data_IF_543185651227
#
_entry.id   IF_543185651227
#
_cell.length_a   1.000
_cell.length_b   1.000
_cell.length_c   1.000
_cell.angle_alpha   90.00
_cell.angle_beta   90.00
_cell.angle_gamma   90.00
#
_symmetry.space_group_name_H-M   'P 1'
#
loop_
_entity.id
_entity.type
_entity.pdbx_description
1 polymer ?
#
# COMPACT_ATOMS: atom_id res chain seq x y z
N UNK A 1 0.65 20.80 29.88
CA UNK A 1 0.51 19.68 28.58
C UNK A 1 1.71 19.30 28.94
N UNK A 2 2.25 18.10 29.40
CA UNK A 2 3.45 17.05 29.25
C UNK A 2 3.19 16.59 27.76
N UNK A 3 4.24 17.56 27.22
CA UNK A 3 4.51 16.59 25.95
C UNK A 3 6.16 16.17 25.35
N UNK A 4 5.74 14.73 25.84
CA UNK A 4 7.26 13.84 26.35
C UNK A 4 7.60 13.83 25.04
N UNK A 5 8.39 14.78 24.61
CA UNK A 5 9.44 14.79 23.07
C UNK A 5 9.79 13.15 22.72
N UNK A 6 9.24 12.44 21.91
CA UNK A 6 9.80 10.77 21.43
C UNK A 6 9.26 10.82 20.61
N UNK A 7 9.89 9.58 19.83
CA UNK A 7 9.40 9.01 18.83
C UNK A 7 8.27 7.86 18.56
N UNK A 8 7.65 7.71 17.73
CA UNK A 8 6.93 6.34 17.62
C UNK A 8 7.87 5.03 17.82
N UNK A 9 7.55 4.10 18.27
CA UNK A 9 8.15 2.91 18.80
C UNK A 9 8.65 2.02 17.34
N UNK A 10 9.26 0.92 16.96
CA UNK A 10 9.11 0.69 15.95
C UNK A 10 8.01 -0.67 15.87
N UNK A 11 7.54 -0.79 17.08
CA UNK A 11 6.82 -2.25 17.35
C UNK A 11 5.29 -1.46 17.14
N UNK A 12 5.27 -0.01 17.21
CA UNK A 12 3.87 0.65 16.98
C UNK A 12 4.03 0.93 15.55
N UNK A 13 5.32 0.93 14.44
CA UNK A 13 4.95 0.75 13.13
C UNK A 13 4.71 -0.92 12.47
N UNK A 14 5.18 -1.69 13.42
CA UNK A 14 4.86 -3.01 12.49
C UNK A 14 3.44 -3.84 12.90
N UNK A 15 3.07 -3.01 14.18
CA UNK A 15 1.44 -3.29 14.64
C UNK A 15 0.74 -2.33 13.52
N UNK A 16 0.99 -1.08 13.51
CA UNK A 16 0.16 -0.25 12.62
C UNK A 16 0.05 -1.07 10.73
N UNK A 17 1.36 -1.48 10.14
CA UNK A 17 1.54 -2.70 9.28
C UNK A 17 0.50 -3.55 9.21
N UNK A 18 0.35 -4.13 10.44
CA UNK A 18 -0.76 -5.67 10.38
C UNK A 18 -2.11 -5.11 10.67
N UNK A 19 -2.80 -4.24 11.55
CA UNK A 19 -3.92 -3.06 10.55
C UNK A 19 -3.60 -2.76 9.71
N UNK A 20 -3.33 -2.24 9.06
CA UNK A 20 -3.32 -1.59 7.71
C UNK A 20 -3.39 -3.00 6.79
N UNK A 21 -3.03 -3.68 6.91
CA UNK A 21 -3.40 -5.35 6.11
C UNK A 21 -4.14 -6.10 6.78
N UNK A 22 -5.03 -6.03 7.87
CA UNK A 22 -5.97 -6.10 8.51
C UNK A 22 -6.18 -7.88 8.82
N UNK A 23 -4.85 -8.59 8.72
CA UNK A 23 -4.41 -9.70 8.67
C UNK A 23 -5.03 -10.45 10.40
N UNK A 24 -5.03 -9.51 10.90
CA UNK A 24 -5.26 -10.09 12.94
C UNK A 24 -6.82 -9.58 12.98
N UNK A 25 -8.07 -10.21 12.32
CA UNK A 25 -9.23 -9.51 12.87
C UNK A 25 -9.45 -9.81 14.31
N UNK A 26 -10.28 -8.80 14.97
CA UNK A 26 -10.78 -8.59 16.33
C UNK A 26 -11.60 -9.32 16.73
N UNK A 27 -12.51 -9.35 15.46
CA UNK A 27 -13.87 -10.92 15.85
C UNK A 27 -14.08 -11.38 14.56
N UNK A 28 -14.08 -12.58 14.55
CA UNK A 28 -15.25 -13.45 13.80
C UNK A 28 -14.42 -13.33 11.71
N UNK A 29 -13.40 -13.45 11.57
CA UNK A 29 -13.10 -14.11 10.50
C UNK A 29 -12.75 -15.37 10.18
N UNK A 30 -13.65 -16.59 9.83
CA UNK A 30 -12.96 -18.27 9.51
C UNK A 30 -12.15 -17.70 8.48
N UNK A 31 -11.01 -17.92 8.51
CA UNK A 31 -10.03 -18.17 7.09
C UNK A 31 -8.47 -19.44 7.82
N UNK A 32 -8.81 -20.53 7.38
CA UNK A 32 -8.45 -21.30 8.52
C UNK A 32 -6.78 -21.74 8.50
N UNK A 33 -6.24 -20.11 8.56
CA UNK A 33 -4.65 -20.85 8.75
C UNK A 33 -4.04 -20.07 10.18
N UNK A 34 -4.50 -19.57 10.87
CA UNK A 34 -4.27 -19.18 12.08
C UNK A 34 -5.25 -18.66 12.87
N UNK A 35 -5.36 -19.99 13.86
CA UNK A 35 -6.21 -19.89 15.00
C UNK A 35 -6.24 -18.78 15.75
N UNK A 36 -7.20 -18.96 16.87
CA UNK A 36 -7.34 -18.03 17.47
C UNK A 36 -5.90 -17.66 18.85
N UNK A 37 -5.53 -18.89 18.81
CA UNK A 37 -4.38 -19.08 20.06
C UNK A 37 -3.25 -18.25 19.32
N UNK A 38 -2.72 -18.51 17.93
CA UNK A 38 -1.84 -17.79 17.70
C UNK A 38 -1.94 -16.32 16.89
N UNK A 39 -3.65 -15.92 16.76
CA UNK A 39 -3.70 -14.63 16.89
C UNK A 39 -3.33 -14.01 18.02
N UNK A 40 -4.08 -14.15 19.10
CA UNK A 40 -3.79 -14.27 20.57
C UNK A 40 -2.07 -14.05 21.33
N UNK A 41 -1.70 -14.51 20.99
CA UNK A 41 -0.15 -14.95 20.88
C UNK A 41 1.04 -13.56 19.93
N UNK A 42 0.34 -13.78 18.38
CA UNK A 42 0.96 -12.10 17.66
C UNK A 42 0.11 -11.22 18.48
N UNK A 43 -1.28 -10.70 18.79
CA UNK A 43 -1.47 -9.57 19.53
C UNK A 43 -0.39 -9.54 20.54
N UNK A 44 -0.47 -9.98 21.41
CA UNK A 44 0.37 -9.97 22.78
C UNK A 44 1.97 -9.37 22.36
N UNK A 45 2.17 -10.45 21.39
CA UNK A 45 3.97 -9.85 21.17
C UNK A 45 4.27 -8.35 20.43
N UNK A 46 2.82 -8.30 19.54
CA UNK A 46 2.91 -6.80 18.56
C UNK A 46 2.72 -5.89 20.29
N UNK A 47 2.24 -6.20 20.90
CA UNK A 47 1.75 -5.29 22.38
C UNK A 47 3.02 -4.92 23.32
N UNK A 48 3.53 -6.14 23.21
CA UNK A 48 5.05 -5.95 24.34
C UNK A 48 5.82 -5.37 23.24
N UNK A 49 6.38 -5.42 21.65
CA UNK A 49 7.19 -5.03 21.16
C UNK A 49 6.94 -3.08 20.88
N UNK A 50 5.03 -2.94 21.25
CA UNK A 50 5.23 -1.37 20.54
C UNK A 50 5.49 -0.63 22.42
N UNK A 51 5.53 -1.63 23.32
CA UNK A 51 6.25 -1.01 24.51
C UNK A 51 7.47 -1.13 24.62
N UNK A 52 8.21 -1.30 23.32
CA UNK A 52 9.27 -2.00 23.50
C UNK A 52 10.27 -2.86 24.90
N UNK A 53 9.39 -3.85 25.28
CA UNK A 53 9.34 -4.85 26.03
C UNK A 53 10.09 -5.92 25.32
N UNK A 54 11.48 -6.47 26.10
CA UNK A 54 11.76 -7.99 25.34
C UNK A 54 12.96 -7.57 24.74
N UNK A 55 13.44 -8.78 23.33
CA UNK A 55 14.57 -8.83 23.10
C UNK A 55 13.74 -8.01 21.37
N UNK A 56 13.96 -6.64 21.11
CA UNK A 56 13.32 -6.04 20.10
C UNK A 56 13.27 -6.48 18.94
N UNK A 57 15.50 -7.05 18.50
CA UNK A 57 15.50 -6.92 17.36
C UNK A 57 14.89 -8.68 16.77
N UNK A 58 15.06 -10.00 17.40
CA UNK A 58 14.81 -10.79 17.26
C UNK A 58 13.21 -10.81 17.44
N UNK A 59 12.38 -10.42 18.01
CA UNK A 59 11.04 -10.04 17.78
C UNK A 59 10.81 -9.57 16.79
N UNK A 60 11.33 -8.27 16.18
CA UNK A 60 10.38 -7.82 15.15
C UNK A 60 10.73 -8.70 14.14
N UNK A 61 12.18 -8.67 13.73
CA UNK A 61 12.30 -9.94 12.66
C UNK A 61 11.23 -10.80 12.43
N UNK A 62 10.93 -11.61 13.80
CA UNK A 62 9.68 -12.64 13.68
C UNK A 62 8.40 -12.31 13.60
N UNK A 63 7.92 -10.92 13.87
CA UNK A 63 6.63 -10.15 13.77
C UNK A 63 6.59 -10.05 12.16
N UNK A 64 7.52 -9.62 11.52
CA UNK A 64 7.48 -8.74 9.95
C UNK A 64 7.78 -10.77 8.90
N UNK A 65 8.46 -11.54 9.32
CA UNK A 65 8.29 -12.52 9.24
C UNK A 65 7.00 -13.42 8.86
N UNK A 66 6.24 -13.29 9.80
CA UNK A 66 4.69 -13.72 10.19
C UNK A 66 4.07 -13.09 9.24
N UNK A 67 3.96 -11.84 9.58
CA UNK A 67 3.27 -11.02 8.29
C UNK A 67 3.24 -11.19 6.97
N UNK A 68 4.75 -11.54 6.72
CA UNK A 68 4.98 -11.93 5.12
C UNK A 68 4.55 -13.38 4.57
N UNK A 69 4.14 -14.50 5.64
CA UNK A 69 3.71 -15.65 5.29
C UNK A 69 2.38 -15.39 5.72
N UNK A 70 1.42 -14.64 6.48
CA UNK A 70 0.32 -14.36 6.41
C UNK A 70 -0.02 -14.24 4.78
N UNK A 71 0.85 -12.72 4.31
CA UNK A 71 0.12 -12.48 3.32
C UNK A 71 0.20 -13.39 2.19
N UNK A 72 1.27 -14.05 2.17
CA UNK A 72 1.89 -15.08 0.90
C UNK A 72 0.51 -16.30 1.14
N UNK A 73 -0.39 -16.56 1.60
CA UNK A 73 -1.46 -17.42 1.69
C UNK A 73 -2.85 -16.80 0.71
N UNK A 74 -2.89 -15.29 1.11
CA UNK A 74 -3.53 -14.78 -0.10
C UNK A 74 -3.14 -14.11 -0.90
N UNK A 75 -2.09 -14.08 -1.66
CA UNK A 75 -1.96 -13.48 -2.86
C UNK A 75 -0.85 -14.74 -4.01
N UNK A 76 -1.21 -15.20 -5.14
CA UNK A 76 -0.92 -15.81 -5.76
C UNK A 76 0.69 -16.07 -6.30
N UNK A 77 1.54 -15.33 -6.19
CA UNK A 77 2.55 -14.55 -6.99
C UNK A 77 3.26 -13.87 -5.97
N UNK A 78 4.46 -14.51 -5.77
CA UNK A 78 5.83 -14.14 -5.29
C UNK A 78 6.28 -12.96 -5.67
N UNK A 79 6.23 -12.73 -6.99
CA UNK A 79 6.73 -11.28 -7.51
C UNK A 79 5.57 -10.10 -6.98
N UNK A 80 4.55 -10.34 -6.86
CA UNK A 80 3.20 -9.44 -6.38
C UNK A 80 3.37 -9.18 -4.83
N UNK A 81 4.11 -10.36 -3.76
CA UNK A 81 4.15 -9.91 -2.62
C UNK A 81 5.55 -9.21 -2.35
N UNK A 82 6.88 -9.38 -3.17
CA UNK A 82 8.01 -9.03 -3.22
C UNK A 82 7.65 -7.27 -3.82
N UNK A 83 6.65 -7.01 -4.74
CA UNK A 83 6.74 -6.16 -5.20
C UNK A 83 5.83 -5.22 -3.41
N UNK A 84 5.14 -5.40 -3.16
CA UNK A 84 4.40 -4.54 -1.80
C UNK A 84 4.94 -4.42 -0.92
N UNK A 85 6.14 -5.72 -0.63
CA UNK A 85 6.76 -5.38 0.92
C UNK A 85 8.40 -4.87 0.49
N UNK A 86 8.70 -4.58 -0.56
CA UNK A 86 9.93 -4.04 -0.58
C UNK A 86 9.60 -2.53 -0.10
N UNK A 87 8.27 -1.47 -0.76
CA UNK A 87 8.40 -0.08 -0.25
C UNK A 87 8.35 -0.09 1.26
N UNK A 88 7.66 -1.32 2.39
CA UNK A 88 6.91 -1.16 3.68
C UNK A 88 8.69 -1.67 4.11
N UNK A 89 9.41 -2.30 3.30
CA UNK A 89 10.58 -2.32 4.23
C UNK A 89 11.64 -0.95 4.13
N UNK A 90 11.42 -0.82 3.10
CA UNK A 90 12.46 1.20 2.80
C UNK A 90 12.17 1.59 3.70
N UNK A 91 10.32 1.85 3.91
CA UNK A 91 10.27 2.84 4.88
C UNK A 91 10.72 2.64 6.49
N UNK A 92 10.17 1.38 7.10
CA UNK A 92 11.18 0.75 8.34
C UNK A 92 12.32 1.17 8.19
N UNK A 93 13.50 0.60 7.28
CA UNK A 93 14.67 1.03 7.72
C UNK A 93 14.33 2.86 7.64
N UNK A 94 13.82 3.37 6.78
CA UNK A 94 13.90 4.84 7.11
C UNK A 94 13.83 4.98 7.89
N UNK A 95 12.65 4.69 8.69
CA UNK A 95 12.29 5.13 10.04
C UNK A 95 13.05 4.60 11.03
N UNK A 96 13.36 3.62 11.01
CA UNK A 96 14.69 3.07 11.93
C UNK A 96 16.26 3.80 11.79
N UNK A 97 16.52 4.40 10.72
CA UNK A 97 17.39 5.37 10.54
C UNK A 97 17.16 7.21 11.45
N UNK A 98 16.06 7.57 11.22
CA UNK A 98 15.50 8.52 11.67
C UNK A 98 15.79 8.45 13.70
N UNK A 99 15.12 7.47 14.08
CA UNK A 99 15.22 7.20 15.22
C UNK A 99 16.49 7.10 15.73
N UNK A 100 17.42 6.23 15.01
CA UNK A 100 18.84 6.03 15.67
C UNK A 100 19.77 7.67 15.21
N UNK A 101 19.74 7.90 14.44
CA UNK A 101 20.87 9.28 13.77
C UNK A 101 20.22 10.65 14.27
N UNK A 102 18.56 11.11 14.16
CA UNK A 102 18.35 12.59 14.53
C UNK A 102 17.34 12.33 16.45
N UNK A 103 17.94 13.27 16.43
CA UNK A 103 17.29 13.84 17.93
C UNK A 103 16.18 14.57 17.67
N UNK A 104 14.56 14.36 18.24
CA UNK A 104 13.89 15.21 18.52
C UNK A 104 13.51 16.06 19.77
N UNK A 105 12.80 17.15 19.26
CA UNK A 105 11.82 18.10 20.47
C UNK A 105 10.71 18.23 20.29
N UNK A 106 10.29 17.34 19.44
CA UNK A 106 8.67 17.35 18.53
C UNK A 106 7.74 16.14 19.75
N UNK A 107 6.52 15.81 20.01
CA UNK A 107 6.00 15.16 20.20
C UNK A 107 5.82 13.99 18.88
N UNK A 108 5.64 13.13 19.55
CA UNK A 108 5.22 11.45 18.95
C UNK A 108 4.23 11.83 17.75
N UNK A 109 3.50 12.69 17.65
CA UNK A 109 2.90 12.98 16.00
C UNK A 109 3.29 13.83 15.76
N UNK A 110 3.84 14.82 16.10
CA UNK A 110 4.96 15.73 15.05
C UNK A 110 6.19 15.28 14.44
N UNK A 111 6.60 14.38 14.92
CA UNK A 111 7.73 13.51 14.78
C UNK A 111 7.10 12.24 13.59
N UNK A 112 6.49 11.70 13.59
CA UNK A 112 5.39 11.39 12.38
C UNK A 112 4.61 12.04 11.55
N UNK A 113 4.56 13.05 11.43
CA UNK A 113 4.35 13.64 11.11
C UNK A 113 5.27 14.21 10.02
N UNK A 114 6.54 14.78 10.84
CA UNK A 114 7.79 15.00 10.11
C UNK A 114 8.12 14.17 8.91
N UNK A 115 8.22 12.98 9.69
CA UNK A 115 8.48 11.97 8.68
C UNK A 115 7.54 11.98 7.35
N UNK A 116 6.67 11.65 7.83
CA UNK A 116 5.81 11.30 6.36
C UNK A 116 5.60 12.53 5.49
N UNK A 117 5.89 13.57 5.94
CA UNK A 117 6.33 14.86 4.93
C UNK A 117 7.25 14.93 4.09
N UNK A 118 8.40 14.65 4.68
CA UNK A 118 9.78 14.97 4.72
C UNK A 118 11.00 13.75 3.90
N UNK A 119 10.05 12.45 4.37
CA UNK A 119 10.86 11.10 4.27
C UNK A 119 10.26 9.83 3.58
N UNK A 120 8.80 9.76 4.17
CA UNK A 120 8.04 8.81 4.23
C UNK A 120 7.34 8.84 2.59
N UNK A 121 6.71 10.42 2.38
CA UNK A 121 5.78 9.83 0.69
C UNK A 121 6.98 10.00 -0.70
N UNK A 122 8.22 11.01 -0.37
CA UNK A 122 8.94 10.86 -1.62
C UNK A 122 9.88 9.39 -1.36
N UNK A 123 10.25 8.95 -0.31
CA UNK A 123 10.59 7.02 -0.57
C UNK A 123 9.72 6.63 -0.87
N UNK A 124 8.51 6.09 -0.61
CA UNK A 124 7.73 6.12 -1.07
C UNK A 124 7.18 5.57 -2.63
N UNK A 125 7.54 6.88 -2.86
CA UNK A 125 7.14 6.97 -4.79
C UNK A 125 8.05 6.22 -5.46
N UNK A 126 9.72 6.67 -4.96
CA UNK A 126 10.84 5.99 -5.82
C UNK A 126 10.69 4.52 -5.53
N UNK A 127 10.77 3.83 -4.05
CA UNK A 127 10.31 2.28 -4.07
C UNK A 127 9.35 1.50 -4.53
N UNK A 128 8.44 2.74 -4.90
CA UNK A 128 6.89 1.75 -5.64
C UNK A 128 7.77 1.60 -7.17
N UNK A 129 8.24 2.22 -7.74
CA UNK A 129 9.09 2.58 -8.75
C UNK A 129 10.03 1.76 -9.20
N UNK A 130 11.13 1.24 -8.36
CA UNK A 130 12.19 0.25 -8.15
C UNK A 130 11.62 -0.70 -8.11
N UNK A 131 10.44 -0.99 -7.17
CA UNK A 131 9.46 -2.28 -7.06
C UNK A 131 8.63 -3.14 -7.97
N UNK A 132 8.32 -1.94 -8.76
CA UNK A 132 7.72 -2.17 -9.81
C UNK A 132 8.24 -2.99 -11.00
N UNK A 133 9.66 -2.29 -11.39
CA UNK A 133 10.96 -2.36 -12.61
C UNK A 133 11.24 -3.57 -11.75
N UNK A 134 11.62 -3.79 -10.83
CA UNK A 134 12.97 -4.45 -10.13
C UNK A 134 12.03 -6.37 -10.57
N UNK A 135 10.58 -5.98 -10.04
CA UNK A 135 9.75 -7.82 -9.96
C UNK A 135 8.91 -7.65 -11.35
N UNK A 136 9.50 -7.14 -12.56
CA UNK A 136 8.66 -6.54 -13.62
C UNK A 136 7.01 -7.20 -13.81
N UNK A 137 6.69 -6.46 -12.75
CA UNK A 137 5.19 -6.20 -12.52
C UNK A 137 3.94 -6.39 -13.88
N UNK A 138 4.79 -5.42 -14.69
CA UNK A 138 4.17 -5.31 -16.04
C UNK A 138 3.85 -6.49 -16.46
N UNK A 139 4.62 -8.02 -16.23
CA UNK A 139 4.50 -8.81 -17.55
C UNK A 139 3.50 -9.85 -16.79
N UNK A 140 3.01 -9.43 -15.79
CA UNK A 140 1.78 -10.21 -15.23
C UNK A 140 0.56 -9.87 -15.84
N UNK A 141 0.48 -8.82 -16.48
CA UNK A 141 -1.00 -8.32 -17.51
C UNK A 141 -2.13 -8.17 -16.32
N UNK A 142 -1.69 -7.14 -15.05
CA UNK A 142 -2.90 -7.04 -14.20
C UNK A 142 -3.60 -6.43 -14.91
N UNK A 143 -5.51 -6.13 -14.78
CA UNK A 143 -6.06 -5.20 -14.66
C UNK A 143 -6.87 -4.69 -13.64
N UNK A 144 -6.05 -3.24 -13.35
CA UNK A 144 -6.20 -2.63 -12.61
C UNK A 144 -7.18 -1.12 -13.28
N UNK A 145 -7.90 -0.10 -12.07
CA UNK A 145 -8.41 0.66 -12.34
C UNK A 145 -7.80 1.90 -13.06
N UNK A 146 -8.18 2.25 -14.24
CA UNK A 146 -8.07 3.07 -15.12
C UNK A 146 -7.26 4.64 -14.46
N UNK A 147 -8.07 5.14 -13.43
CA UNK A 147 -7.63 5.94 -12.44
C UNK A 147 -6.24 6.42 -12.01
N UNK A 148 -5.33 6.76 -12.82
CA UNK A 148 -3.91 6.49 -12.08
C UNK A 148 -3.30 6.59 -10.73
N UNK A 149 -4.42 7.19 -9.70
CA UNK A 149 -4.43 7.44 -8.14
C UNK A 149 -5.66 6.68 -7.69
N UNK A 150 -5.98 5.39 -8.31
CA UNK A 150 -7.04 4.76 -7.83
C UNK A 150 -6.93 4.30 -5.86
N UNK A 151 -6.10 4.12 -5.42
CA UNK A 151 -5.01 3.45 -3.94
C UNK A 151 -4.89 5.01 -3.70
N UNK A 152 -5.18 6.03 -3.93
CA UNK A 152 -5.38 7.25 -3.25
C UNK A 152 -6.32 7.90 -2.69
N UNK A 153 -6.87 8.22 -1.53
CA UNK A 153 -8.03 8.53 -1.11
C UNK A 153 -8.56 10.13 -2.11
N UNK A 154 -10.18 10.06 -1.95
CA UNK A 154 -10.54 11.60 -2.55
C UNK A 154 -11.25 12.19 -1.52
N UNK A 155 -10.16 13.30 -1.59
CA UNK A 155 -11.15 14.59 0.10
C UNK A 155 -11.90 15.36 -1.05
N UNK A 156 -13.16 15.10 -0.48
CA UNK A 156 -14.11 15.98 -0.90
C UNK A 156 -14.25 17.93 -0.07
N UNK A 157 -14.40 18.66 -0.65
CA UNK A 157 -15.01 20.20 -0.31
C UNK A 157 -15.48 20.13 1.31
N UNK A 158 -16.20 19.07 1.71
CA UNK A 158 -17.17 18.67 2.74
C UNK A 158 -15.79 18.00 3.89
N UNK A 159 -14.78 17.89 3.40
CA UNK A 159 -13.76 16.89 4.25
C UNK A 159 -14.28 15.31 4.70
N UNK A 160 -15.53 14.63 3.26
CA UNK A 160 -15.35 13.59 3.38
C UNK A 160 -14.73 13.07 2.48
N UNK A 161 -14.12 12.09 2.71
CA UNK A 161 -13.37 10.71 1.98
C UNK A 161 -14.23 9.67 1.06
N UNK A 162 -14.03 9.75 -0.10
CA UNK A 162 -14.19 8.80 -0.97
C UNK A 162 -12.69 7.31 -0.57
N UNK A 163 -12.82 6.28 0.03
CA UNK A 163 -11.81 6.03 -0.05
C UNK A 163 -11.58 4.88 -0.76
N UNK A 164 -9.89 4.79 -0.69
CA UNK A 164 -9.52 3.59 -2.32
C UNK A 164 -10.35 2.43 -2.53
N UNK A 165 -10.65 1.62 -1.45
CA UNK A 165 -11.12 0.76 -1.20
C UNK A 165 -12.88 0.39 -1.47
N UNK A 166 -13.55 1.93 -1.36
CA UNK A 166 -14.91 2.10 -2.02
C UNK A 166 -14.30 2.20 -3.89
N UNK A 167 -13.58 2.39 -3.79
CA UNK A 167 -13.13 3.12 -5.81
C UNK A 167 -12.70 1.58 -6.55
N UNK A 168 -12.29 1.06 -5.39
CA UNK A 168 -11.60 -0.59 -6.07
C UNK A 168 -12.84 -1.04 -6.28
N UNK A 169 -13.50 -1.26 -5.59
CA UNK A 169 -15.04 -2.38 -5.35
C UNK A 169 -16.28 -1.54 -6.51
N UNK A 170 -16.25 -0.39 -6.60
CA UNK A 170 -17.14 -0.05 -7.59
C UNK A 170 -16.73 -0.23 -8.86
N UNK A 171 -15.09 -0.47 -9.02
CA UNK A 171 -14.49 -0.98 -10.57
C UNK A 171 -14.60 -2.05 -10.54
N UNK A 172 -14.37 -3.09 -9.65
CA UNK A 172 -14.89 -4.23 -9.38
C UNK A 172 -16.07 -4.47 -10.31
N UNK A 173 -17.40 -3.89 -9.65
CA UNK A 173 -18.62 -4.17 -10.48
C UNK A 173 -18.46 -3.73 -11.74
N UNK A 174 -18.14 -1.94 -12.47
CA UNK A 174 -18.31 -1.90 -13.26
C UNK A 174 -17.71 -2.73 -14.69
N UNK A 175 -16.14 -3.42 -13.88
CA UNK A 175 -15.35 -4.35 -15.17
C UNK A 175 -16.35 -5.34 -15.34
N UNK A 176 -17.08 -6.20 -14.29
CA UNK A 176 -18.14 -7.22 -14.47
C UNK A 176 -19.37 -7.28 -15.08
N UNK A 177 -19.36 -5.53 -15.43
CA UNK A 177 -21.05 -5.11 -15.78
C UNK A 177 -22.16 -5.55 -15.17
N UNK A 178 -21.57 -5.62 -13.41
CA UNK A 178 -22.63 -5.86 -13.15
C UNK A 178 -22.69 -4.69 -11.75
N UNK A 179 -24.49 -4.62 -11.01
CA UNK A 179 -24.30 -3.80 -10.09
C UNK A 179 -23.93 -4.48 -8.86
N UNK A 180 -23.79 -3.88 -7.07
CA UNK A 180 -22.92 -4.47 -6.62
C UNK A 180 -24.33 -5.82 -6.17
N UNK A 181 -24.95 -5.74 -6.30
CA UNK A 181 -26.33 -6.43 -5.46
C UNK A 181 -26.44 -7.54 -6.71
N UNK A 182 -26.39 -7.17 -7.60
CA UNK A 182 -26.04 -8.71 -8.87
C UNK A 182 -24.61 -9.29 -8.66
N UNK A 183 -23.41 -8.49 -8.25
CA UNK A 183 -22.23 -8.98 -8.27
C UNK A 183 -22.01 -10.46 -6.72
N UNK A 184 -22.63 -9.50 -5.91
CA UNK A 184 -22.82 -10.43 -4.30
C UNK A 184 -23.92 -11.01 -4.04
N UNK A 185 -25.07 -10.94 -4.38
CA UNK A 185 -26.08 -12.18 -4.78
C UNK A 185 -26.89 -12.17 -6.05
N UNK A 186 -26.12 -12.94 -6.96
CA UNK A 186 -26.69 -13.12 -8.30
C UNK A 186 -28.57 -13.90 -8.52
N UNK A 187 -29.15 -13.10 -8.83
CA UNK A 187 -30.25 -14.24 -9.15
C UNK A 187 -31.21 -13.37 -8.02
N UNK A 188 -31.17 -12.33 -7.03
CA UNK A 188 -31.51 -11.84 -5.83
C UNK A 188 -33.30 -11.22 -6.06
N UNK A 189 -33.81 -12.05 -6.07
CA UNK A 189 -35.56 -11.62 -5.99
C UNK A 189 -36.20 -11.55 -4.48
N UNK A 190 -37.85 -11.01 -4.30
CA UNK A 190 -38.43 -11.31 -3.19
C UNK A 190 -38.52 -12.44 -2.60
N UNK A 191 -38.09 -13.77 -3.53
CA UNK A 191 -38.37 -15.37 -2.95
C UNK A 191 -36.98 -15.84 -2.60
N UNK A 192 -35.68 -15.36 -2.64
CA UNK A 192 -34.51 -15.45 -2.31
C UNK A 192 -33.99 -15.51 -1.15
N UNK A 193 -33.81 -16.52 -0.59
CA UNK A 193 -33.49 -16.89 0.89
C UNK A 193 -31.90 -17.62 1.05
N UNK A 194 -31.22 -17.04 0.53
CA UNK A 194 -29.81 -17.03 1.01
C UNK A 194 -29.24 -16.28 2.05
N UNK A 195 -29.06 -16.70 2.99
CA UNK A 195 -28.48 -16.01 3.83
C UNK A 195 -26.99 -15.09 3.37
N UNK A 196 -26.04 -16.15 3.43
CA UNK A 196 -25.04 -16.25 2.82
C UNK A 196 -24.41 -15.07 1.90
N UNK A 197 -25.31 -14.83 0.85
CA UNK A 197 -25.39 -14.02 -0.21
C UNK A 197 -25.63 -12.96 -0.06
N UNK A 198 -26.90 -12.64 1.02
CA UNK A 198 -27.54 -11.41 1.65
C UNK A 198 -26.07 -10.76 2.99
N UNK A 199 -25.78 -11.86 3.42
CA UNK A 199 -24.99 -11.08 4.27
C UNK A 199 -23.40 -10.60 3.47
N UNK A 200 -22.98 -11.39 2.35
CA UNK A 200 -22.14 -10.78 1.89
C UNK A 200 -22.79 -9.32 0.99
N UNK A 201 -23.83 -9.06 0.58
CA UNK A 201 -24.25 -7.89 0.14
C UNK A 201 -24.23 -6.61 1.14
N UNK A 202 -24.45 -7.07 2.17
CA UNK A 202 -25.05 -6.05 3.34
C UNK A 202 -23.22 -5.80 3.96
N UNK A 203 -22.44 -6.59 3.74
CA UNK A 203 -21.11 -6.24 4.63
C UNK A 203 -20.53 -5.37 3.04
N UNK A 204 -20.91 -5.46 1.37
CA UNK A 204 -20.48 -4.83 0.78
C UNK A 204 -20.65 -3.62 0.73
N UNK A 205 -22.23 -3.48 1.02
CA UNK A 205 -22.65 -2.39 1.15
C UNK A 205 -21.91 -1.45 2.89
N UNK A 206 -21.77 -2.10 3.64
CA UNK A 206 -20.99 -0.82 4.86
C UNK A 206 -19.13 -0.96 4.61
N UNK A 207 -18.88 -1.45 3.51
CA UNK A 207 -18.08 -1.00 3.38
C UNK A 207 -17.60 -0.04 2.53
N UNK A 208 -18.36 -0.34 1.05
CA UNK A 208 -18.57 0.65 -0.22
C UNK A 208 -18.79 2.25 0.73
N UNK A 209 -19.73 2.31 1.56
CA UNK A 209 -20.37 3.80 2.37
C UNK A 209 -18.97 3.75 3.53
N UNK A 210 -18.09 3.27 3.45
CA UNK A 210 -16.98 3.87 4.41
C UNK A 210 -17.10 3.10 6.34
N UNK A 211 -18.23 3.08 6.33
CA UNK A 211 -18.54 2.84 8.18
C UNK A 211 -17.92 1.79 8.72
N UNK A 212 -17.18 0.60 7.85
CA UNK A 212 -15.82 -0.18 8.65
C UNK A 212 -15.09 -0.73 7.63
N UNK A 213 -13.65 -0.54 8.21
CA UNK A 213 -13.19 -1.35 7.17
C UNK A 213 -12.97 -3.21 7.00
N UNK A 214 -12.98 -3.75 6.22
CA UNK A 214 -13.05 -5.11 6.49
C UNK A 214 -11.76 -5.39 6.74
N UNK A 215 -11.69 -6.77 7.81
CA UNK A 215 -10.40 -7.55 7.76
C UNK A 215 -10.25 -8.08 6.45
N UNK A 216 -8.81 -8.16 6.14
CA UNK A 216 -8.61 -9.08 4.78
C UNK A 216 -9.22 -10.28 5.01
N UNK A 217 -9.03 -11.12 5.61
CA UNK A 217 -10.05 -12.92 4.90
C UNK A 217 -11.16 -12.84 4.84
N UNK A 218 -12.02 -11.62 5.56
CA UNK A 218 -13.40 -11.12 5.51
C UNK A 218 -13.61 -10.69 4.13
N UNK A 219 -12.82 -9.52 3.45
CA UNK A 219 -13.02 -9.28 2.14
C UNK A 219 -12.74 -10.62 1.32
N UNK A 220 -11.49 -10.84 1.58
CA UNK A 220 -11.29 -12.08 0.41
C UNK A 220 -12.34 -13.00 0.11
N UNK A 221 -12.73 -13.72 1.43
CA UNK A 221 -14.12 -14.56 1.27
C UNK A 221 -14.88 -14.29 0.87
N UNK A 222 -15.31 -13.05 0.82
CA UNK A 222 -16.56 -12.40 0.86
C UNK A 222 -16.48 -12.23 -0.86
N UNK A 223 -15.66 -11.78 -1.51
CA UNK A 223 -15.40 -11.82 -3.17
C UNK A 223 -15.12 -13.48 -3.70
N UNK A 224 -14.58 -14.46 -2.76
CA UNK A 224 -14.71 -15.65 -2.94
C UNK A 224 -15.90 -16.24 -3.26
N UNK A 225 -16.91 -16.20 -2.33
CA UNK A 225 -18.00 -16.74 -2.45
C UNK A 225 -19.28 -15.94 -3.41
N UNK A 226 -18.46 -14.83 -3.97
CA UNK A 226 -19.21 -13.94 -5.01
C UNK A 226 -19.14 -14.73 -6.41
N UNK A 227 -17.98 -15.15 -6.69
CA UNK A 227 -17.35 -15.12 -8.13
C UNK A 227 -17.76 -16.68 -7.74
N UNK A 228 -18.07 -17.91 -6.70
CA UNK A 228 -17.95 -18.83 -6.79
C UNK A 228 -20.35 -18.71 -7.70
N UNK A 229 -20.88 -18.04 -6.15
CA UNK A 229 -22.20 -17.59 -6.84
C UNK A 229 -22.08 -17.28 -8.32
N UNK A 230 -21.20 -16.15 -8.79
CA UNK A 230 -21.73 -15.91 -9.94
C UNK A 230 -21.56 -16.87 -11.13
N UNK A 231 -20.46 -17.77 -10.86
CA UNK A 231 -20.44 -18.88 -11.67
C UNK A 231 -21.16 -20.04 -11.84
N UNK A 232 -22.08 -19.97 -10.83
CA UNK A 232 -23.15 -21.15 -10.33
C UNK A 232 -24.13 -20.19 -11.23
N UNK A 233 -24.58 -19.60 -11.87
CA UNK A 233 -25.60 -18.40 -12.63
C UNK A 233 -24.69 -17.99 -13.94
N UNK A 234 -23.98 -18.60 -14.35
CA UNK A 234 -23.30 -18.56 -15.84
C UNK A 234 -22.77 -17.67 -15.89
N UNK A 235 -21.85 -16.95 -15.52
CA UNK A 235 -21.51 -14.99 -15.35
C UNK A 235 -20.10 -15.34 -14.41
N UNK A 236 -19.31 -16.23 -15.13
CA UNK A 236 -17.85 -16.81 -14.88
C UNK A 236 -17.26 -15.26 -14.73
N UNK A 237 -16.20 -14.88 -13.72
CA UNK A 237 -15.17 -14.23 -13.80
C UNK A 237 -13.54 -15.16 -13.92
N UNK A 238 -12.98 -14.92 -14.82
CA UNK A 238 -11.59 -15.19 -14.84
C UNK A 238 -10.76 -15.30 -14.13
N UNK A 239 -10.00 -16.34 -13.82
CA UNK A 239 -8.88 -16.49 -12.63
C UNK A 239 -8.43 -15.42 -12.91
N UNK A 240 -7.49 -15.03 -13.92
CA UNK A 240 -6.23 -13.91 -14.40
C UNK A 240 -7.20 -12.46 -13.52
N UNK A 241 -8.86 -11.75 -14.02
CA UNK A 241 -8.96 -10.80 -13.40
C UNK A 241 -9.47 -11.09 -11.89
N UNK A 242 -9.38 -12.27 -11.30
CA UNK A 242 -9.63 -12.59 -9.94
C UNK A 242 -8.51 -12.36 -9.27
N UNK A 243 -7.48 -12.97 -9.32
CA UNK A 243 -5.73 -12.23 -9.07
C UNK A 243 -6.07 -10.78 -9.38
N UNK A 244 -6.43 -9.96 -10.27
CA UNK A 244 -6.23 -8.63 -10.40
C UNK A 244 -7.28 -7.56 -9.38
N UNK A 245 -8.22 -8.12 -9.49
CA UNK A 245 -9.41 -7.88 -8.06
C UNK A 245 -8.52 -8.02 -6.96
N UNK A 246 -8.07 -9.30 -6.55
CA UNK A 246 -7.98 -9.13 -5.26
C UNK A 246 -6.26 -8.40 -4.97
N UNK A 247 -5.43 -8.15 -5.53
CA UNK A 247 -4.32 -7.14 -5.70
C UNK A 247 -4.62 -6.15 -5.48
N UNK A 248 -5.80 -5.24 -6.62
CA UNK A 248 -6.29 -4.41 -6.33
C UNK A 248 -6.77 -3.84 -4.86
N UNK A 249 -8.36 -4.93 -4.14
CA UNK A 249 -8.26 -4.72 -2.88
C UNK A 249 -7.53 -4.88 -2.04
N UNK A 250 -6.30 -5.64 -1.66
CA UNK A 250 -4.93 -5.53 -1.08
C UNK A 250 -4.83 -4.06 -0.94
N UNK A 251 -4.40 -3.65 -1.97
CA UNK A 251 -3.48 -2.04 -2.13
C UNK A 251 -4.65 -0.74 -1.34
N UNK A 252 -5.85 -1.32 -1.98
CA UNK A 252 -6.97 -0.19 -1.60
C UNK A 252 -7.49 -0.64 -0.19
N UNK A 253 -7.13 -1.54 0.05
CA UNK A 253 -7.52 -1.87 1.90
C UNK A 253 -6.52 -0.88 2.57
N UNK A 254 -5.09 -1.26 2.22
CA UNK A 254 -3.91 -0.76 3.06
C UNK A 254 -3.98 0.57 3.05
N UNK A 255 -4.41 1.23 1.96
CA UNK A 255 -4.19 2.73 1.47
C UNK A 255 -5.57 3.39 1.80
N UNK A 256 -6.49 2.60 2.10
CA UNK A 256 -7.87 3.09 2.86
C UNK A 256 -7.65 3.20 5.01
N UNK A 257 -7.11 2.48 5.21
CA UNK A 257 -6.63 2.02 6.54
C UNK A 257 -5.75 3.42 7.36
N UNK A 258 -4.80 3.55 6.45
CA UNK A 258 -3.76 4.71 6.25
C UNK A 258 -4.25 6.11 6.32
N UNK A 259 -5.07 6.16 4.79
CA UNK A 259 -5.86 7.32 4.86
C UNK A 259 -6.91 8.12 6.29
N UNK A 260 -7.29 7.12 6.60
CA UNK A 260 -8.06 7.20 7.40
C UNK A 260 -7.58 7.33 8.97
N UNK A 261 -6.34 6.63 9.23
CA UNK A 261 -5.48 6.93 10.72
C UNK A 261 -4.95 8.64 10.62
N UNK A 262 -4.16 8.75 9.42
CA UNK A 262 -3.91 9.96 8.44
C UNK A 262 -4.59 11.07 9.14
N UNK A 263 -6.25 10.69 8.47
CA UNK A 263 -6.97 12.30 8.92
C UNK A 263 -7.56 12.07 10.43
N UNK A 264 -7.67 11.00 11.10
CA UNK A 264 -7.79 11.13 12.36
C UNK A 264 -6.83 11.56 13.77
N UNK A 265 -5.76 11.19 12.95
CA UNK A 265 -4.24 12.34 13.46
C UNK A 265 -4.27 13.38 13.05
N UNK A 266 -4.25 14.04 12.07
CA UNK A 266 -3.77 14.99 11.62
C UNK A 266 -4.75 15.79 10.92
N UNK A 267 -6.00 15.38 10.57
CA UNK A 267 -6.97 16.50 10.23
C UNK A 267 -7.39 15.97 8.73
N UNK A 268 -8.11 16.21 7.46
CA UNK A 268 -8.51 16.24 6.39
C UNK A 268 -7.45 17.37 5.08
N UNK A 269 -7.03 17.96 5.80
CA UNK A 269 -5.90 19.22 5.01
C UNK A 269 -5.24 18.05 5.11
N UNK A 270 -4.29 17.70 6.02
CA UNK A 270 -3.16 17.21 5.90
C UNK A 270 -3.10 16.29 5.13
N UNK A 271 -4.09 15.49 5.63
CA UNK A 271 -4.38 13.96 4.28
C UNK A 271 -4.42 14.37 3.22
N UNK A 272 -5.13 15.85 2.29
CA UNK A 272 -4.81 15.94 1.28
C UNK A 272 -3.56 16.71 0.81
N UNK A 273 -2.79 17.04 1.35
CA UNK A 273 -1.63 17.87 1.23
C UNK A 273 -0.77 16.66 1.34
N UNK A 274 -0.52 15.13 1.96
CA UNK A 274 0.51 14.50 1.68
C UNK A 274 -0.30 13.63 0.38
N UNK A 275 -1.26 13.59 0.44
CA UNK A 275 -2.33 12.90 -0.83
C UNK A 275 -1.26 13.85 -2.68
N UNK A 276 -1.74 15.31 -2.39
CA UNK A 276 -0.98 15.61 -3.51
C UNK A 276 0.74 15.77 -3.23
N UNK A 277 1.06 16.10 -2.13
CA UNK A 277 2.92 15.75 -2.09
C UNK A 277 2.91 14.33 -3.32
N UNK A 278 2.21 13.07 -3.24
CA UNK A 278 2.97 12.07 -3.31
C UNK A 278 2.50 12.32 -4.72
N UNK A 279 1.60 12.16 -5.27
CA UNK A 279 0.83 12.90 -7.09
C UNK A 279 1.93 13.83 -7.58
N UNK A 280 2.27 14.41 -7.17
CA UNK A 280 3.55 15.84 -7.49
C UNK A 280 5.10 14.82 -7.92
N UNK A 281 5.24 13.97 -6.62
CA UNK A 281 6.33 13.30 -6.72
C UNK A 281 6.25 12.19 -7.97
N UNK A 282 5.16 11.34 -7.71
CA UNK A 282 4.83 10.43 -8.52
C UNK A 282 4.38 11.02 -10.76
N UNK A 283 4.13 11.74 -10.67
CA UNK A 283 4.53 12.64 -12.06
C UNK A 283 6.11 13.21 -12.62
N UNK A 284 6.82 13.33 -10.77
CA UNK A 284 7.95 13.95 -11.65
C UNK A 284 8.52 12.19 -11.77
N UNK A 285 8.87 11.86 -11.35
CA UNK A 285 9.49 10.29 -11.23
C UNK A 285 8.76 9.47 -12.89
N UNK A 286 8.09 9.91 -13.49
CA UNK A 286 7.47 9.03 -14.39
C UNK A 286 8.03 9.45 -15.81
N UNK A 287 8.53 10.44 -15.71
CA UNK A 287 8.73 11.31 -17.05
C UNK A 287 10.83 10.29 -17.31
N UNK A 288 11.18 9.77 -16.29
CA UNK A 288 12.71 9.99 -16.21
C UNK A 288 12.55 8.02 -16.36
N UNK A 289 11.59 7.31 -15.38
CA UNK A 289 11.85 5.77 -15.31
C UNK A 289 10.77 5.60 -16.89
N UNK A 290 9.96 6.34 -17.80
CA UNK A 290 8.93 6.03 -19.11
C UNK A 290 10.57 6.13 -20.00
N UNK A 291 11.54 7.35 -19.81
CA UNK A 291 12.63 7.25 -20.51
C UNK A 291 13.41 5.71 -20.57
N UNK A 292 13.75 5.35 -19.07
CA UNK A 292 14.36 3.84 -18.90
C UNK A 292 13.80 3.58 -19.43
N UNK A 293 12.37 2.81 -19.23
CA UNK A 293 11.95 2.24 -20.13
C UNK A 293 12.02 2.08 -22.13
N UNK A 294 11.78 2.96 -22.29
CA UNK A 294 11.71 3.30 -23.44
C UNK A 294 13.14 2.91 -24.28
N UNK A 295 14.31 3.66 -23.38
CA UNK A 295 15.83 3.61 -24.01
C UNK A 295 16.09 2.10 -23.89
N UNK A 296 15.64 1.01 -23.34
CA UNK A 296 15.61 -0.50 -22.76
C UNK A 296 14.92 -1.22 -23.80
N UNK A 297 14.06 -1.00 -24.09
CA UNK A 297 13.16 -1.60 -24.90
C UNK A 297 13.47 -2.34 -25.77
N UNK A 298 14.73 -1.59 -27.13
CA UNK A 298 14.68 -2.42 -28.04
C UNK A 298 16.22 -3.22 -27.73
N UNK A 299 17.02 -3.22 -26.25
CA UNK A 299 17.80 -4.23 -26.45
C UNK A 299 16.75 -5.33 -25.78
N UNK A 300 16.09 -5.10 -24.74
CA UNK A 300 15.06 -6.60 -24.56
C UNK A 300 14.52 -6.89 -25.46
N UNK A 301 14.18 -6.35 -26.94
CA UNK A 301 13.58 -7.61 -28.16
C UNK A 301 14.84 -7.76 -28.38
N UNK A 302 16.13 -7.65 -28.92
CA UNK A 302 17.18 -8.60 -29.11
C UNK A 302 17.70 -9.42 -28.30
N UNK A 303 17.11 -10.22 -27.02
CA UNK A 303 17.74 -10.80 -26.08
C UNK A 303 17.50 -12.41 -26.99
N UNK A 304 18.38 -13.25 -26.30
CA UNK A 304 18.28 -14.63 -27.33
C UNK A 304 17.10 -15.87 -26.57
N UNK A 305 17.03 -15.27 -24.91
CA UNK A 305 16.50 -16.34 -24.14
C UNK A 305 15.81 -15.68 -23.00
N UNK A 306 14.77 -15.60 -22.48
CA UNK A 306 14.46 -15.44 -20.60
C UNK A 306 15.41 -15.06 -20.02
N UNK A 307 16.24 -15.82 -19.75
CA UNK A 307 17.21 -15.52 -18.65
C UNK A 307 18.02 -14.35 -18.81
N UNK A 308 18.55 -14.24 -20.25
CA UNK A 308 19.40 -13.18 -20.70
C UNK A 308 18.98 -12.29 -20.24
N UNK A 309 17.40 -11.98 -20.92
CA UNK A 309 16.52 -10.93 -20.66
C UNK A 309 16.30 -10.64 -18.90
N UNK A 310 16.04 -11.84 -18.30
CA UNK A 310 16.21 -11.58 -17.06
C UNK A 310 17.39 -10.30 -16.31
N UNK A 311 18.47 -11.15 -16.42
CA UNK A 311 19.57 -11.05 -16.14
C UNK A 311 19.79 -9.24 -16.67
N UNK A 312 19.60 -8.93 -17.85
CA UNK A 312 19.96 -7.72 -18.86
C UNK A 312 19.23 -6.85 -17.90
N UNK A 313 17.68 -7.04 -18.21
CA UNK A 313 16.67 -6.16 -17.30
C UNK A 313 17.40 -5.89 -15.69
N UNK A 314 17.68 -6.60 -14.97
CA UNK A 314 18.08 -6.60 -13.64
C UNK A 314 19.37 -6.10 -13.81
N UNK A 315 20.10 -5.71 -14.23
CA UNK A 315 21.23 -5.17 -14.20
C UNK A 315 20.84 -3.66 -14.80
N UNK A 316 20.40 -3.64 -15.46
CA UNK A 316 19.66 -2.01 -16.55
C UNK A 316 19.20 -1.49 -15.30
N UNK A 317 17.89 -2.26 -14.44
CA UNK A 317 17.68 -1.68 -13.59
C UNK A 317 18.19 -1.59 -12.22
N UNK A 318 19.33 -1.76 -11.60
CA UNK A 318 20.11 -1.92 -10.29
C UNK A 318 20.98 -0.09 -10.85
N UNK A 319 21.70 -0.29 -12.47
CA UNK A 319 22.42 0.96 -12.76
C UNK A 319 21.44 1.96 -12.79
N UNK A 320 20.24 2.27 -13.71
CA UNK A 320 19.79 2.92 -13.23
C UNK A 320 19.39 3.56 -12.40
N UNK A 321 18.95 2.87 -11.20
CA UNK A 321 18.35 3.00 -9.61
C UNK A 321 19.63 3.87 -8.93
N UNK A 322 21.18 3.15 -9.90
CA UNK A 322 21.96 3.95 -9.06
C UNK A 322 22.45 5.11 -9.50
N UNK A 323 21.97 5.09 -10.84
CA UNK A 323 22.25 6.46 -11.54
C UNK A 323 21.23 7.67 -11.06
N UNK A 324 20.32 7.02 -10.85
CA UNK A 324 19.16 8.19 -10.54
C UNK A 324 19.38 8.50 -9.13
N UNK A 325 19.80 7.71 -7.83
CA UNK A 325 20.51 8.18 -6.54
C UNK A 325 21.17 8.96 -6.83
N UNK A 326 22.10 9.12 -7.36
CA UNK A 326 23.78 10.38 -7.87
C UNK A 326 23.03 11.47 -8.07
N UNK A 327 22.04 11.53 -9.45
CA UNK A 327 21.61 12.69 -9.56
C UNK A 327 20.77 13.18 -8.47
N UNK A 328 19.54 12.89 -7.82
CA UNK A 328 19.24 13.36 -6.43
C UNK A 328 20.03 13.80 -5.58
N UNK A 329 21.24 13.37 -5.36
CA UNK A 329 22.05 13.67 -4.11
C UNK A 329 22.58 14.85 -4.63
N UNK A 330 23.31 14.93 -6.00
CA UNK A 330 23.58 16.27 -6.84
C UNK A 330 23.13 17.23 -6.44
N UNK A 331 21.46 16.87 -6.83
CA UNK A 331 20.28 18.08 -6.69
C UNK A 331 20.56 18.93 -5.29
N UNK A 332 20.23 17.48 -4.28
CA UNK A 332 20.47 18.35 -2.99
C UNK A 332 21.59 18.60 -2.31
N UNK A 333 22.65 18.38 -2.89
CA UNK A 333 23.78 19.18 -2.79
C UNK A 333 23.78 20.66 -2.69
N UNK A 334 23.74 20.74 -4.17
CA UNK A 334 23.38 22.05 -4.88
C UNK A 334 22.00 23.07 -4.13
N UNK A 335 21.41 22.69 -3.62
CA UNK A 335 20.01 23.45 -3.02
C UNK A 335 20.70 23.53 -1.72
N UNK A 336 21.30 22.59 -0.79
CA UNK A 336 21.68 23.14 0.21
C UNK A 336 23.27 24.53 0.06
N UNK A 337 23.86 23.79 -1.06
CA UNK A 337 25.27 25.17 -1.47
C UNK A 337 24.27 26.12 -1.58
N UNK A 338 23.53 26.24 -2.14
CA UNK A 338 22.76 27.57 -2.84
C UNK A 338 21.68 27.98 -1.42
N UNK A 339 21.30 27.61 -0.83
CA UNK A 339 20.85 27.97 0.97
C UNK A 339 21.77 28.38 1.69
N UNK A 340 22.74 27.94 1.53
CA UNK A 340 24.07 28.51 2.26
C UNK A 340 24.39 29.64 2.11
N UNK A 341 24.62 30.21 0.72
CA UNK A 341 25.15 31.33 -0.21
C UNK A 341 24.00 31.98 0.34
N UNK A 342 22.61 32.38 0.30
CA UNK A 342 21.60 32.90 0.80
C UNK A 342 20.86 32.79 1.84
N UNK A 343 21.40 32.72 3.85
CA UNK A 343 20.42 32.38 3.63
C UNK A 343 19.64 33.26 4.24
N UNK A 344 18.05 32.89 4.29
CA UNK A 344 16.78 33.27 5.06
C UNK A 344 16.13 34.13 3.14
N UNK A 345 17.27 33.72 2.65
CA UNK A 345 16.31 34.20 0.68
C UNK A 345 15.59 32.92 -0.37
N UNK A 346 14.50 33.17 -0.58
CA UNK A 346 14.18 31.87 -1.25
C UNK A 346 15.39 31.61 -2.19
N UNK A 347 15.12 30.59 -2.71
CA UNK A 347 15.70 30.22 -4.11
C UNK A 347 14.98 30.62 -5.18
N UNK A 348 15.30 31.81 -6.33
CA UNK A 348 14.56 31.93 -7.42
C UNK A 348 14.12 30.89 -8.58
N UNK A 349 12.79 30.88 -8.50
CA UNK A 349 12.21 29.78 -9.51
C UNK A 349 12.61 30.05 -10.78
N UNK A 350 13.79 30.95 -11.02
CA UNK A 350 14.68 30.72 -12.52
C UNK A 350 15.57 29.92 -12.51
N UNK A 351 15.90 29.53 -10.95
CA UNK A 351 17.29 28.90 -10.22
C UNK A 351 17.30 27.21 -10.39
N UNK A 352 15.82 26.98 -10.17
CA UNK A 352 15.60 25.37 -9.95
C UNK A 352 14.97 24.93 -11.38
#
# INVERSE_FOLDING_TARGET
>A
MNTNSCFATQGELVKLAYDAFGVLPRKEASHDDIDEIQKKAIQKQLSRLAKEEGGLLSNLGQVIQTLSSILASYLPSIQIMSAIGHPFNDLLEAYSRLVREEGTYLSKSETVRYFISTTAIPLLVVSLNQSLLKHRLADLTLDMPKDNFWYLPTVKEDGNLVLPLEKVMRWVYTRCDLSQTQFHYPGKNPQSDSNTLQQNLDNAVKWTRGVRLPALPALFKNFEESFAALAQNGRDVSKELQVSIFVALLIARVSSYLAREIKKAYDPRYLADACQQFREYAVWIADDVNEFKAQLAPVMQQQESPESAAFVWLTACRDYWAFFGSKVTEVADKVWQLKRARPGTPIRDDVL
#
